data_IF_286719231408
#
_entry.id   IF_286719231408
#
_cell.length_a   1.000
_cell.length_b   1.000
_cell.length_c   1.000
_cell.angle_alpha   90.00
_cell.angle_beta   90.00
_cell.angle_gamma   90.00
#
_symmetry.space_group_name_H-M   'P 1'
#
loop_
_entity.id
_entity.type
_entity.pdbx_description
1 polymer ?
#
# COMPACT_ATOMS: atom_id res chain seq x y z
N UNK A 1 -62.32 -8.81 33.48
CA UNK A 1 -61.75 -8.21 32.88
C UNK A 1 -61.93 -7.25 31.79
N UNK A 2 -62.22 -6.13 31.52
CA UNK A 2 -63.27 -5.58 30.37
C UNK A 2 -62.57 -5.70 29.17
N UNK A 3 -63.64 -6.30 27.99
CA UNK A 3 -63.28 -6.41 26.67
C UNK A 3 -62.66 -5.02 25.39
N UNK A 4 -62.58 -3.94 26.57
CA UNK A 4 -62.34 -2.86 25.91
C UNK A 4 -60.33 -2.64 26.04
N UNK A 5 -60.15 -2.81 26.90
CA UNK A 5 -59.00 -3.16 27.50
C UNK A 5 -58.25 -3.77 26.10
N UNK A 6 -58.58 -5.44 26.30
CA UNK A 6 -58.40 -6.43 25.79
C UNK A 6 -57.86 -5.96 23.90
N UNK A 7 -58.47 -5.03 23.62
CA UNK A 7 -58.66 -4.65 22.65
C UNK A 7 -57.54 -3.66 22.14
N UNK A 8 -57.47 -2.53 22.59
CA UNK A 8 -56.69 -1.88 23.19
C UNK A 8 -55.00 -1.87 23.11
N UNK A 9 -55.07 -3.13 23.73
CA UNK A 9 -53.65 -3.98 24.11
C UNK A 9 -53.48 -4.74 22.86
N UNK A 10 -54.45 -4.97 21.83
CA UNK A 10 -54.45 -6.03 20.98
C UNK A 10 -53.51 -5.38 19.75
N UNK A 11 -53.90 -3.54 19.59
CA UNK A 11 -54.21 -2.66 18.82
C UNK A 11 -52.66 -2.51 18.98
N UNK A 12 -52.10 -1.65 20.12
CA UNK A 12 -50.86 -1.32 20.51
C UNK A 12 -50.09 -2.70 19.86
N UNK A 13 -50.36 -4.10 20.76
CA UNK A 13 -48.94 -4.87 20.47
C UNK A 13 -48.65 -5.03 18.97
N UNK A 14 -49.98 -5.03 17.72
CA UNK A 14 -49.89 -5.42 16.29
C UNK A 14 -49.02 -3.40 15.99
N UNK A 15 -48.84 -2.47 16.11
CA UNK A 15 -48.43 -1.44 15.86
C UNK A 15 -46.93 -1.36 16.26
N UNK A 16 -46.54 -1.85 17.30
CA UNK A 16 -45.14 -1.97 18.01
C UNK A 16 -44.75 -3.23 17.25
N UNK A 17 -45.59 -4.50 16.69
CA UNK A 17 -44.75 -5.29 15.92
C UNK A 17 -44.85 -5.21 14.70
N UNK A 18 -45.64 -4.03 14.16
CA UNK A 18 -45.48 -3.47 12.58
C UNK A 18 -43.94 -2.43 12.42
N UNK A 19 -43.96 -1.09 13.78
CA UNK A 19 -42.63 -0.64 13.76
C UNK A 19 -41.18 -1.44 14.17
N UNK A 20 -41.32 -2.71 14.44
CA UNK A 20 -40.16 -3.32 14.69
C UNK A 20 -39.80 -3.76 13.42
N UNK A 21 -40.75 -4.80 12.85
CA UNK A 21 -40.79 -5.14 11.47
C UNK A 21 -40.34 -3.97 10.44
N UNK A 22 -40.57 -2.60 10.19
CA UNK A 22 -40.10 -1.83 9.83
C UNK A 22 -38.52 -1.57 9.82
N UNK A 23 -38.15 -1.16 10.95
CA UNK A 23 -37.20 -1.39 11.90
C UNK A 23 -35.85 -2.30 11.11
N UNK A 24 -36.59 -3.28 11.17
CA UNK A 24 -35.44 -4.50 10.85
C UNK A 24 -35.33 -4.58 9.45
N UNK A 25 -36.15 -3.83 8.66
CA UNK A 25 -36.10 -4.21 7.39
C UNK A 25 -35.50 -3.06 6.43
N UNK A 26 -35.41 -1.88 7.67
CA UNK A 26 -34.64 -0.84 7.34
C UNK A 26 -33.26 -0.94 7.53
N UNK A 27 -32.74 -1.70 9.22
CA UNK A 27 -31.18 -2.18 9.07
C UNK A 27 -30.96 -2.97 7.99
N UNK A 28 -31.84 -3.65 7.50
CA UNK A 28 -31.18 -5.01 6.19
C UNK A 28 -30.56 -4.65 5.54
N UNK A 29 -31.89 -3.23 4.82
CA UNK A 29 -31.37 -2.46 3.61
C UNK A 29 -30.15 -1.68 3.73
N UNK A 30 -29.92 -0.92 4.83
CA UNK A 30 -28.35 -0.28 5.25
C UNK A 30 -27.52 -1.68 5.19
N UNK A 31 -27.24 -2.26 5.59
CA UNK A 31 -26.34 -3.49 5.60
C UNK A 31 -26.36 -3.95 4.30
N UNK A 32 -27.62 -4.65 3.48
CA UNK A 32 -27.50 -4.82 2.02
C UNK A 32 -27.01 -3.97 1.05
N UNK A 33 -27.15 -2.05 1.53
CA UNK A 33 -26.10 -0.96 0.53
C UNK A 33 -24.83 -0.77 0.87
N UNK A 34 -24.63 -1.35 2.34
CA UNK A 34 -23.41 -1.35 3.06
C UNK A 34 -22.32 -2.17 2.16
N UNK A 35 -22.91 -3.55 2.03
CA UNK A 35 -22.49 -4.45 1.10
C UNK A 35 -22.43 -4.67 -0.29
N UNK A 36 -22.90 -3.94 -1.27
CA UNK A 36 -23.04 -3.64 -2.23
C UNK A 36 -22.19 -2.74 -3.33
N UNK A 37 -20.89 -1.83 -2.34
CA UNK A 37 -20.07 -1.31 -2.96
C UNK A 37 -19.09 -2.37 -3.69
N UNK A 38 -19.49 -2.76 -4.79
CA UNK A 38 -18.89 -3.78 -5.22
C UNK A 38 -17.67 -3.04 -5.87
N UNK A 39 -16.57 -3.99 -5.26
CA UNK A 39 -15.57 -3.59 -5.79
C UNK A 39 -14.84 -3.65 -7.47
N UNK A 40 -15.05 -2.11 -8.00
CA UNK A 40 -15.06 -2.13 -9.34
C UNK A 40 -13.95 -3.29 -10.32
N UNK A 41 -14.43 -3.89 -11.05
CA UNK A 41 -13.92 -5.02 -12.00
C UNK A 41 -12.70 -4.78 -11.78
N UNK A 42 -12.35 -3.98 -12.89
CA UNK A 42 -10.58 -3.48 -13.13
C UNK A 42 -9.59 -3.19 -11.78
N UNK A 43 -10.48 -3.18 -10.90
CA UNK A 43 -9.97 -2.90 -9.27
C UNK A 43 -9.81 -4.62 -8.88
N UNK A 44 -10.64 -5.35 -8.96
CA UNK A 44 -10.44 -6.76 -8.53
C UNK A 44 -9.52 -7.59 -9.75
N UNK A 45 -9.11 -7.38 -10.82
CA UNK A 45 -8.17 -7.52 -11.95
C UNK A 45 -6.43 -7.33 -11.27
N UNK A 46 -6.31 -5.98 -10.41
CA UNK A 46 -4.89 -5.58 -10.14
C UNK A 46 -5.08 -6.59 -8.55
N UNK A 47 -6.19 -6.63 -8.35
CA UNK A 47 -5.58 -7.07 -6.21
C UNK A 47 -5.63 -8.58 -7.24
N UNK A 48 -6.48 -9.24 -7.85
CA UNK A 48 -5.17 -10.59 -8.42
C UNK A 48 -3.93 -10.92 -8.39
N UNK A 49 -3.13 -9.72 -8.56
CA UNK A 49 -1.70 -10.12 -9.11
C UNK A 49 -1.34 -9.18 -7.54
N UNK A 50 -1.55 -7.79 -7.17
CA UNK A 50 -0.91 -7.00 -6.48
C UNK A 50 -2.19 -7.24 -5.23
N UNK A 51 -1.81 -8.04 -4.54
CA UNK A 51 -2.30 -8.66 -3.13
C UNK A 51 -2.05 -7.34 -1.83
N UNK A 52 -3.17 -7.25 -1.53
CA UNK A 52 -3.43 -5.60 -0.71
C UNK A 52 -2.56 -6.17 0.46
N UNK A 53 -2.02 -4.89 1.06
CA UNK A 53 -1.32 -4.84 2.29
C UNK A 53 -1.85 -5.16 3.52
N UNK A 54 -3.07 -5.08 3.62
CA UNK A 54 -3.88 -5.52 4.74
C UNK A 54 -4.00 -6.87 4.50
N UNK A 55 -4.20 -8.03 3.98
CA UNK A 55 -3.94 -9.12 4.19
C UNK A 55 -2.85 -9.66 3.84
N UNK A 56 -1.72 -8.96 3.80
CA UNK A 56 0.07 -9.04 4.21
C UNK A 56 -0.10 -9.40 5.87
N UNK A 57 -0.67 -8.47 6.73
CA UNK A 57 -1.15 -7.57 7.45
C UNK A 57 -1.16 -8.59 8.82
N UNK A 58 -2.24 -10.01 8.71
CA UNK A 58 -2.65 -11.06 9.25
C UNK A 58 -1.37 -12.08 9.43
N UNK A 59 -0.37 -12.10 9.07
CA UNK A 59 1.04 -12.51 8.91
C UNK A 59 2.01 -11.96 9.30
N UNK A 60 1.94 -10.23 9.15
CA UNK A 60 3.49 -9.65 9.04
C UNK A 60 2.64 -8.22 9.52
N UNK A 61 1.89 -8.48 10.41
CA UNK A 61 1.68 -7.16 11.66
C UNK A 61 2.53 -5.48 11.39
N UNK A 62 3.59 -6.23 12.12
CA UNK A 62 4.87 -5.51 12.31
C UNK A 62 5.16 -4.55 11.03
N UNK A 63 5.51 -5.51 9.73
CA UNK A 63 5.57 -4.68 8.96
C UNK A 63 4.87 -4.12 8.11
N UNK A 64 3.45 -4.28 8.25
CA UNK A 64 2.39 -3.60 7.74
C UNK A 64 2.13 -2.45 8.96
N UNK A 65 2.37 -1.99 9.79
CA UNK A 65 1.98 -1.25 10.93
C UNK A 65 3.48 -0.06 10.71
N UNK A 66 4.65 -0.74 10.37
CA UNK A 66 5.81 0.45 9.85
C UNK A 66 5.50 0.55 8.33
N UNK A 67 5.07 0.12 7.98
CA UNK A 67 4.71 0.82 6.47
C UNK A 67 3.51 1.91 6.27
N UNK A 68 2.34 1.30 7.06
CA UNK A 68 1.15 2.51 7.20
C UNK A 68 1.44 3.35 8.02
N UNK A 69 2.78 3.40 8.52
CA UNK A 69 2.64 4.69 9.89
C UNK A 69 1.61 4.38 10.96
N UNK A 70 1.12 3.37 11.23
CA UNK A 70 0.02 3.56 12.44
C UNK A 70 0.28 3.12 13.65
N UNK A 71 1.55 2.84 13.63
CA UNK A 71 2.28 2.63 15.31
C UNK A 71 3.54 3.46 15.84
N UNK A 72 3.34 4.64 14.81
CA UNK A 72 4.54 5.74 15.01
C UNK A 72 3.67 6.59 15.97
N UNK A 73 4.11 6.96 17.58
CA UNK A 73 4.54 7.28 18.46
C UNK A 73 5.27 8.96 17.88
N UNK A 74 4.88 9.23 16.91
CA UNK A 74 4.91 10.88 16.67
C UNK A 74 4.41 11.72 17.82
N UNK A 75 5.09 12.41 18.38
CA UNK A 75 4.12 13.57 19.14
C UNK A 75 3.57 14.47 18.21
N UNK A 76 2.56 14.79 18.34
CA UNK A 76 1.72 15.34 17.38
C UNK A 76 2.34 16.33 16.83
N UNK A 77 1.94 16.15 14.97
CA UNK A 77 2.68 17.20 14.14
C UNK A 77 2.63 18.58 14.26
N UNK A 78 1.98 19.31 15.42
CA UNK A 78 1.79 20.45 15.64
C UNK A 78 2.87 20.48 17.08
N UNK A 79 3.22 19.59 17.58
CA UNK A 79 4.75 19.71 18.35
C UNK A 79 6.07 19.78 17.61
N UNK A 80 6.38 19.23 16.62
CA UNK A 80 7.45 19.48 15.98
C UNK A 80 6.96 19.29 14.54
N UNK A 81 7.10 20.28 13.89
CA UNK A 81 7.42 20.51 12.20
C UNK A 81 7.57 19.44 11.30
N UNK A 82 7.53 18.36 11.34
CA UNK A 82 8.31 16.84 10.91
C UNK A 82 7.10 16.31 9.93
N UNK A 83 7.62 17.42 8.41
CA UNK A 83 6.77 16.59 7.53
C UNK A 83 6.88 15.14 7.17
N UNK A 84 8.27 14.24 7.32
CA UNK A 84 8.69 13.01 7.79
C UNK A 84 7.42 12.38 7.53
N UNK A 85 6.17 12.16 8.52
CA UNK A 85 4.50 11.40 8.46
C UNK A 85 4.14 11.86 7.43
N UNK A 86 3.84 12.59 6.46
CA UNK A 86 3.29 12.69 5.78
C UNK A 86 3.28 12.28 4.32
N UNK A 87 4.75 11.38 4.16
CA UNK A 87 4.95 10.80 3.11
C UNK A 87 5.74 9.58 2.93
N UNK A 88 4.93 8.58 3.49
CA UNK A 88 5.09 6.82 4.08
C UNK A 88 4.42 6.50 2.36
N UNK A 89 5.48 5.29 2.13
CA UNK A 89 4.74 4.87 1.38
C UNK A 89 3.58 4.25 1.10
N UNK A 90 3.10 3.85 2.62
CA UNK A 90 1.62 3.27 3.19
C UNK A 90 0.45 4.65 2.83
N UNK A 91 0.76 5.73 2.92
CA UNK A 91 0.01 6.52 2.18
C UNK A 91 0.26 7.56 0.95
N UNK A 92 1.41 7.16 0.29
CA UNK A 92 1.99 7.94 -0.49
C UNK A 92 0.79 8.26 -1.84
N UNK A 93 -0.25 7.04 -1.69
CA UNK A 93 -1.54 7.68 -2.79
C UNK A 93 -2.84 8.66 -2.07
N UNK A 94 -2.49 8.14 -0.55
CA UNK A 94 -3.71 8.90 0.48
C UNK A 94 -3.10 10.63 0.54
N UNK A 95 -2.21 10.81 0.53
CA UNK A 95 -1.63 12.28 1.07
C UNK A 95 -1.88 13.28 -0.12
N UNK A 96 -2.35 14.31 0.81
CA UNK A 96 -3.06 15.24 0.31
C UNK A 96 -1.90 15.95 -1.04
N UNK A 97 -0.99 16.26 -0.41
CA UNK A 97 0.36 16.96 -1.21
C UNK A 97 0.26 15.69 -2.68
N UNK A 98 0.19 14.52 -2.49
CA UNK A 98 0.24 14.05 -3.49
C UNK A 98 -0.83 14.38 -4.83
N UNK A 99 -2.28 14.01 -4.18
CA UNK A 99 -3.31 14.36 -4.84
C UNK A 99 -3.54 16.22 -5.71
N UNK A 100 -2.80 16.61 -5.26
CA UNK A 100 -2.73 18.42 -5.33
C UNK A 100 -1.90 18.60 -6.67
N UNK A 101 -1.08 17.64 -6.49
CA UNK A 101 0.41 17.69 -7.34
C UNK A 101 -0.31 16.77 -8.25
N UNK A 102 -0.60 15.48 -8.61
CA UNK A 102 -1.27 14.76 -9.45
C UNK A 102 -2.57 15.52 -10.11
N UNK A 103 -3.20 16.26 -9.28
CA UNK A 103 -4.30 17.23 -9.98
C UNK A 103 -4.14 18.29 -11.28
N UNK A 104 -2.72 19.27 -10.48
CA UNK A 104 -2.47 20.38 -11.34
C UNK A 104 -1.80 19.47 -12.32
N UNK A 105 -1.06 18.62 -12.20
CA UNK A 105 0.04 17.73 -13.54
C UNK A 105 -1.42 17.55 -14.48
N UNK A 106 -2.30 16.78 -14.15
CA UNK A 106 -3.31 16.34 -15.12
C UNK A 106 -3.67 17.65 -16.12
N UNK A 107 -4.06 18.80 -15.54
CA UNK A 107 -4.33 19.98 -16.25
C UNK A 107 -3.22 20.03 -17.12
N UNK A 108 -2.21 19.92 -17.50
CA UNK A 108 -1.00 19.81 -18.29
C UNK A 108 -1.23 19.12 -19.69
N UNK A 109 -2.59 18.47 -19.55
CA UNK A 109 -2.78 17.35 -20.37
C UNK A 109 -1.46 16.28 -21.04
N UNK A 110 -0.85 15.62 -20.13
CA UNK A 110 0.07 14.50 -20.42
C UNK A 110 -0.26 13.98 -21.19
N UNK A 111 0.26 12.98 -21.88
CA UNK A 111 0.66 11.87 -22.89
C UNK A 111 0.45 10.90 -22.05
N UNK A 112 -0.09 9.93 -22.73
CA UNK A 112 -0.33 7.90 -21.91
C UNK A 112 1.33 7.63 -21.75
N UNK A 113 2.53 8.01 -22.59
CA UNK A 113 3.59 7.38 -22.07
C UNK A 113 4.54 8.37 -20.64
N UNK A 114 4.04 9.52 -20.42
CA UNK A 114 4.27 10.56 -19.78
C UNK A 114 3.33 9.95 -18.38
N UNK A 115 1.99 9.96 -18.48
CA UNK A 115 1.27 9.46 -16.98
C UNK A 115 1.92 7.61 -16.86
N UNK A 116 2.14 6.81 -17.73
CA UNK A 116 2.45 5.41 -17.87
C UNK A 116 3.87 6.03 -16.99
N UNK A 117 4.85 6.68 -16.98
CA UNK A 117 6.04 6.79 -16.80
C UNK A 117 6.02 7.45 -14.86
N UNK A 118 4.72 8.55 -14.59
CA UNK A 118 4.53 9.35 -13.27
C UNK A 118 3.96 7.89 -12.67
N UNK A 119 3.18 7.14 -12.96
CA UNK A 119 2.32 5.85 -12.06
C UNK A 119 3.44 4.99 -11.75
N UNK A 120 4.24 4.97 -12.76
CA UNK A 120 5.36 3.79 -12.29
C UNK A 120 5.53 3.76 -10.90
N UNK A 121 6.47 4.94 -10.37
CA UNK A 121 6.52 4.82 -9.04
C UNK A 121 5.85 4.86 -8.17
N UNK A 122 4.70 5.73 -8.56
CA UNK A 122 3.50 6.27 -7.17
C UNK A 122 2.67 4.96 -7.22
N UNK A 123 2.12 4.45 -8.56
CA UNK A 123 0.92 2.82 -8.79
C UNK A 123 1.93 2.06 -9.70
N UNK A 124 2.61 1.08 -9.00
CA UNK A 124 2.79 0.33 -10.04
C UNK A 124 2.41 -1.19 -10.35
N UNK A 125 1.53 -1.00 -9.98
CA UNK A 125 0.26 -1.78 -10.53
C UNK A 125 0.12 -1.10 -12.30
N UNK A 126 -0.13 -0.11 -12.50
CA UNK A 126 0.50 0.58 -13.72
C UNK A 126 1.36 -0.02 -14.61
N UNK A 127 2.14 -0.80 -14.50
CA UNK A 127 3.13 -1.45 -15.55
C UNK A 127 2.78 -2.65 -15.69
N UNK A 128 1.95 -3.39 -15.15
CA UNK A 128 0.88 -4.44 -15.47
C UNK A 128 -0.38 -3.99 -16.08
N UNK A 129 -0.96 -3.21 -15.55
CA UNK A 129 -2.46 -2.41 -16.49
C UNK A 129 -2.48 -1.35 -16.62
N UNK A 130 -1.13 -1.69 -17.51
CA UNK A 130 -1.18 0.60 -18.57
C UNK A 130 -2.83 0.98 -19.03
N UNK A 131 -3.68 0.14 -19.78
CA UNK A 131 -5.00 0.02 -19.81
C UNK A 131 -5.94 1.00 -18.76
N UNK A 132 -5.28 0.42 -17.34
CA UNK A 132 -6.42 1.72 -16.49
C UNK A 132 -5.90 2.48 -15.96
N UNK A 133 -4.90 3.12 -16.02
CA UNK A 133 -4.36 4.22 -15.97
C UNK A 133 -4.95 5.43 -15.79
N UNK A 134 -5.79 5.86 -16.60
CA UNK A 134 -6.85 6.98 -16.47
C UNK A 134 -7.69 6.50 -15.48
N UNK A 135 -8.17 5.50 -15.34
CA UNK A 135 -8.98 5.39 -13.58
C UNK A 135 -8.36 5.44 -12.67
N UNK A 136 -7.22 4.73 -12.53
CA UNK A 136 -6.58 4.82 -11.50
C UNK A 136 -6.10 6.30 -10.91
N UNK A 137 -5.81 7.38 -11.90
CA UNK A 137 -5.79 8.44 -12.03
C UNK A 137 -7.47 9.19 -11.42
N UNK A 138 -8.16 9.24 -12.04
CA UNK A 138 -9.60 9.73 -11.40
C UNK A 138 -10.09 9.02 -10.30
N UNK A 139 -9.48 7.58 -9.82
CA UNK A 139 -10.12 7.23 -8.47
C UNK A 139 -9.13 7.84 -7.51
N UNK A 140 -8.04 8.01 -7.56
CA UNK A 140 -7.25 8.77 -6.58
C UNK A 140 -7.57 10.40 -6.30
N UNK A 141 -8.01 10.69 -7.68
CA UNK A 141 -8.16 12.09 -7.41
C UNK A 141 -9.84 12.74 -6.62
N UNK A 142 -11.01 11.68 -7.31
CA UNK A 142 -11.62 11.59 -6.41
C UNK A 142 -12.23 10.84 -5.52
N UNK A 143 -10.83 10.63 -4.26
CA UNK A 143 -10.42 9.96 -3.16
C UNK A 143 -11.56 8.66 -2.98
N UNK A 144 -10.98 8.04 -4.06
CA UNK A 144 -11.81 6.79 -3.84
C UNK A 144 -10.65 5.65 -3.17
N UNK A 145 -10.85 4.70 -2.11
CA UNK A 145 -10.15 3.71 -2.33
C UNK A 145 -10.72 2.31 -2.85
N UNK A 146 -9.75 1.23 -2.46
CA UNK A 146 -10.07 0.14 -3.77
C UNK A 146 -8.60 -0.46 -4.24
N UNK A 147 -7.71 0.24 -4.62
CA UNK A 147 -6.06 -0.44 -4.86
C UNK A 147 -4.72 0.56 -4.25
N UNK A 148 -3.46 0.33 -3.94
CA UNK A 148 -2.97 0.79 -2.96
C UNK A 148 -1.77 1.37 -4.12
N UNK A 149 -0.76 2.45 -3.57
CA UNK A 149 0.14 2.69 -4.40
C UNK A 149 1.35 1.69 -4.43
N UNK A 150 2.21 2.15 -3.64
CA UNK A 150 4.02 1.48 -3.22
C UNK A 150 2.98 0.59 -1.79
N UNK A 151 2.25 -0.31 -1.76
CA UNK A 151 2.00 -1.32 -1.12
C UNK A 151 2.73 -2.67 -1.14
N UNK A 152 3.02 -3.74 -0.33
CA UNK A 152 3.62 -4.63 0.31
C UNK A 152 3.95 -5.39 -1.66
N UNK A 153 2.89 -5.57 -1.73
CA UNK A 153 3.22 -6.61 -3.32
C UNK A 153 3.27 -5.58 -4.46
N UNK A 154 3.53 -4.43 -3.92
CA UNK A 154 3.87 -3.42 -5.24
C UNK A 154 5.79 -3.28 -5.13
N UNK A 155 6.74 -3.73 -4.06
CA UNK A 155 7.75 -4.28 -4.18
C UNK A 155 8.36 -5.56 -4.11
N UNK A 156 7.46 -6.46 -3.14
CA UNK A 156 7.61 -7.97 -3.23
C UNK A 156 7.20 -8.58 -4.45
N UNK A 157 6.54 -7.76 -5.56
CA UNK A 157 6.72 -8.35 -6.60
C UNK A 157 7.72 -8.52 -7.69
N UNK A 158 8.34 -7.58 -7.00
CA UNK A 158 9.63 -6.75 -8.21
C UNK A 158 10.63 -8.21 -8.16
N UNK A 159 11.48 -8.34 -9.77
CA UNK A 159 12.08 -9.83 -9.45
C UNK A 159 13.53 -9.18 -9.89
N UNK A 160 13.75 -8.05 -10.80
CA UNK A 160 14.59 -7.60 -11.54
C UNK A 160 14.67 -6.13 -11.45
N UNK A 161 16.03 -5.70 -11.89
CA UNK A 161 16.26 -3.99 -12.49
C UNK A 161 16.54 -3.86 -13.62
N UNK A 162 15.98 -3.04 -14.78
CA UNK A 162 16.79 -2.75 -15.96
C UNK A 162 17.42 -1.67 -15.99
N UNK A 163 18.62 -1.09 -16.53
CA UNK A 163 19.56 -0.31 -16.33
C UNK A 163 18.98 0.30 -18.05
N UNK A 164 18.79 0.91 -18.45
CA UNK A 164 19.12 1.94 -19.41
C UNK A 164 20.01 2.73 -19.70
N UNK A 165 20.75 2.56 -21.20
CA UNK A 165 22.31 3.58 -21.03
C UNK A 165 22.06 5.25 -20.39
N UNK A 166 20.79 5.68 -20.95
CA UNK A 166 20.35 7.25 -20.87
C UNK A 166 19.38 7.69 -20.34
N UNK A 167 19.14 6.37 -19.47
CA UNK A 167 17.70 6.58 -18.25
C UNK A 167 17.77 6.18 -16.60
N UNK A 168 17.12 6.33 -16.22
CA UNK A 168 16.73 6.02 -14.82
C UNK A 168 16.79 4.65 -14.70
N UNK A 169 17.59 3.80 -13.82
CA UNK A 169 17.04 1.91 -14.17
C UNK A 169 15.18 1.95 -13.52
N UNK A 170 14.51 1.02 -14.40
CA UNK A 170 13.34 0.62 -14.04
C UNK A 170 13.03 -0.76 -13.36
N UNK A 171 12.55 -1.19 -12.65
CA UNK A 171 11.87 -2.28 -12.16
C UNK A 171 11.22 -3.42 -12.99
N UNK A 172 11.29 -4.61 -13.24
CA UNK A 172 10.18 -5.56 -13.49
C UNK A 172 9.47 -6.54 -12.68
N UNK A 173 8.63 -6.10 -12.60
CA UNK A 173 7.65 -6.85 -11.67
C UNK A 173 7.63 -8.69 -12.54
N UNK A 174 6.95 -9.12 -11.47
CA UNK A 174 7.29 -10.80 -11.77
C UNK A 174 5.56 -11.21 -11.21
N UNK A 175 4.40 -10.42 -12.13
CA UNK A 175 3.02 -11.16 -11.78
C UNK A 175 3.44 -12.95 -11.25
N UNK A 176 2.19 -13.23 -9.99
CA UNK A 176 2.33 -14.16 -9.62
C UNK A 176 2.30 -14.43 -8.13
N UNK A 177 1.70 -15.81 -7.71
CA UNK A 177 2.04 -16.23 -6.16
C UNK A 177 3.46 -15.69 -5.22
N UNK A 178 4.54 -16.32 -5.94
CA UNK A 178 5.78 -15.53 -4.99
C UNK A 178 6.39 -14.57 -5.07
N UNK A 179 6.49 -14.47 -3.54
CA UNK A 179 6.98 -13.35 -3.23
C UNK A 179 8.23 -13.09 -3.14
N UNK A 180 9.29 -12.38 -3.31
CA UNK A 180 10.12 -11.80 -3.68
C UNK A 180 10.67 -10.81 -2.22
N UNK A 181 12.00 -11.24 -1.77
CA UNK A 181 12.77 -10.74 -0.95
C UNK A 181 14.19 -10.96 -0.29
N UNK A 182 15.05 -10.49 0.40
CA UNK A 182 16.41 -10.22 0.72
C UNK A 182 17.11 -11.77 1.13
N UNK A 183 16.63 -12.30 1.75
CA UNK A 183 17.17 -14.11 1.99
C UNK A 183 16.99 -15.49 1.11
N UNK A 184 18.37 -15.87 1.27
CA UNK A 184 18.24 -16.93 0.30
C UNK A 184 17.96 -17.84 0.40
N UNK A 185 17.94 -18.10 1.98
CA UNK A 185 16.34 -19.06 2.19
C UNK A 185 15.80 -18.73 2.74
N UNK A 186 14.03 -18.33 2.02
CA UNK A 186 13.23 -17.93 2.74
C UNK A 186 12.26 -19.53 3.69
N UNK A 187 11.88 -18.41 4.94
CA UNK A 187 10.80 -19.50 5.62
C UNK A 187 9.54 -20.23 4.14
N UNK A 188 9.84 -21.53 4.51
CA UNK A 188 8.75 -22.23 4.34
C UNK A 188 7.22 -22.31 4.58
N UNK A 189 6.58 -21.62 3.88
CA UNK A 189 4.96 -21.50 4.73
C UNK A 189 3.70 -22.11 3.31
N UNK A 190 2.39 -22.00 4.34
CA UNK A 190 1.15 -22.64 3.54
C UNK A 190 0.58 -21.55 2.50
N UNK A 191 0.64 -20.01 2.92
CA UNK A 191 0.18 -18.90 2.08
C UNK A 191 0.63 -18.45 0.95
N UNK A 192 2.04 -18.11 0.90
CA UNK A 192 2.79 -17.95 -0.54
C UNK A 192 4.14 -18.79 -0.97
N UNK A 193 4.48 -19.06 -1.65
CA UNK A 193 6.05 -19.01 -2.25
C UNK A 193 7.12 -18.13 -1.92
N UNK A 194 8.08 -17.95 -1.39
CA UNK A 194 9.23 -17.16 -1.23
C UNK A 194 10.49 -17.41 -2.02
N UNK A 195 10.68 -16.32 -2.62
CA UNK A 195 12.25 -16.77 -3.40
C UNK A 195 13.42 -15.50 -3.27
N UNK A 196 14.34 -15.78 -2.97
CA UNK A 196 15.04 -14.45 -2.67
C UNK A 196 15.22 -13.58 -4.71
N UNK A 197 15.68 -12.36 -4.10
CA UNK A 197 16.21 -11.26 -4.87
C UNK A 197 17.20 -10.77 -4.32
N UNK A 198 18.31 -10.86 -5.30
CA UNK A 198 19.96 -10.28 -4.80
C UNK A 198 19.41 -8.30 -4.96
N UNK A 199 18.14 -8.06 -5.79
CA UNK A 199 17.94 -6.47 -5.80
C UNK A 199 17.65 -5.67 -4.61
N UNK A 200 17.05 -6.46 -3.80
CA UNK A 200 16.66 -6.23 -2.35
C UNK A 200 18.01 -5.63 -1.08
N UNK A 201 19.05 -6.39 -1.88
CA UNK A 201 20.05 -5.54 -1.33
C UNK A 201 21.11 -4.71 -2.39
N UNK A 202 20.58 -3.74 -3.21
CA UNK A 202 21.09 -2.61 -3.96
C UNK A 202 20.64 -1.53 -3.83
N UNK A 203 21.03 -0.81 -4.10
CA UNK A 203 20.41 0.80 -3.70
C UNK A 203 19.89 1.13 -5.44
N UNK A 204 20.31 0.32 -6.31
CA UNK A 204 19.47 0.64 -7.75
C UNK A 204 18.09 -0.10 -7.60
N UNK A 205 17.87 -0.85 -7.02
CA UNK A 205 16.20 -0.82 -6.10
C UNK A 205 15.46 -0.11 -5.90
N UNK A 206 16.10 1.01 -5.12
CA UNK A 206 15.12 1.84 -4.48
C UNK A 206 14.87 3.29 -5.57
N UNK A 207 16.47 3.23 -6.66
CA UNK A 207 16.64 4.62 -7.02
C UNK A 207 15.94 4.11 -8.36
N UNK A 208 15.11 3.01 -8.78
CA UNK A 208 14.45 3.08 -10.06
C UNK A 208 12.64 3.80 -9.46
N UNK A 209 12.49 4.73 -8.73
CA UNK A 209 11.71 5.23 -8.22
C UNK A 209 12.17 6.91 -7.63
N UNK A 210 13.37 6.52 -6.84
CA UNK A 210 14.07 8.11 -6.16
C UNK A 210 15.22 8.29 -7.12
N UNK A 211 15.06 8.23 -8.79
CA UNK A 211 15.98 8.27 -9.60
C UNK A 211 17.27 10.08 -9.22
N UNK A 212 16.07 11.17 -9.11
CA UNK A 212 16.66 12.08 -8.87
C UNK A 212 17.80 12.33 -7.62
N UNK A 213 17.35 11.74 -6.73
CA UNK A 213 18.32 11.90 -5.15
C UNK A 213 19.60 11.00 -5.06
N UNK A 214 20.15 10.62 -6.61
CA UNK A 214 21.57 9.38 -6.74
C UNK A 214 22.14 10.17 -7.87
N UNK A 215 23.00 10.56 -7.55
CA UNK A 215 23.90 10.61 -8.87
C UNK A 215 24.20 9.70 -10.14
N UNK A 216 24.12 8.71 -9.11
CA UNK A 216 24.27 7.20 -10.30
C UNK A 216 23.35 6.41 -9.55
N UNK A 217 22.35 6.49 -10.29
CA UNK A 217 21.29 5.57 -10.20
C UNK A 217 21.32 4.20 -10.38
N UNK A 218 21.97 3.81 -10.82
CA UNK A 218 22.28 2.28 -11.41
C UNK A 218 23.29 1.68 -11.00
N UNK A 219 23.76 2.06 -9.72
CA UNK A 219 25.07 1.38 -8.98
C UNK A 219 24.24 0.71 -7.93
N UNK A 220 24.72 -0.16 -7.51
CA UNK A 220 24.36 -1.12 -6.53
C UNK A 220 25.15 -0.37 -5.39
N UNK A 221 25.99 0.46 -4.85
CA UNK A 221 26.18 0.86 -3.74
C UNK A 221 25.59 2.74 -3.93
N UNK A 222 25.81 3.23 -2.48
CA UNK A 222 26.07 5.28 -2.92
C UNK A 222 26.91 5.50 -3.29
N UNK A 223 27.04 6.25 -4.23
CA UNK A 223 28.33 7.69 -4.52
C UNK A 223 28.97 8.22 -3.39
N UNK A 224 30.33 8.32 -3.49
CA UNK A 224 31.08 8.75 -2.29
C UNK A 224 31.80 8.23 -1.18
N UNK A 225 32.69 8.54 -0.88
CA UNK A 225 33.80 7.96 0.05
C UNK A 225 32.91 7.85 1.49
N UNK A 226 32.01 8.45 2.00
CA UNK A 226 31.25 8.46 3.18
C UNK A 226 30.52 7.50 3.34
N UNK A 227 29.76 7.27 1.71
CA UNK A 227 28.70 6.59 2.02
C UNK A 227 28.85 4.75 1.22
N UNK A 228 30.66 4.70 1.10
CA UNK A 228 31.11 3.90 -0.04
C UNK A 228 30.63 2.34 1.00
N UNK A 229 29.61 1.70 -0.06
CA UNK A 229 29.63 0.02 0.78
C UNK A 229 28.47 0.05 1.38
N UNK A 230 27.97 1.31 1.82
CA UNK A 230 26.12 1.42 2.23
C UNK A 230 25.54 1.52 0.90
N UNK A 231 24.23 0.99 1.51
CA UNK A 231 22.96 1.11 0.44
C UNK A 231 21.94 1.81 1.14
N UNK A 232 20.62 1.91 0.47
CA UNK A 232 19.47 3.01 1.17
C UNK A 232 19.21 2.54 2.01
N UNK A 233 18.88 0.61 2.08
CA UNK A 233 17.77 0.34 3.27
C UNK A 233 18.56 0.19 4.39
N UNK A 234 20.48 0.61 4.65
CA UNK A 234 20.84 0.66 6.10
C UNK A 234 20.64 1.77 6.56
N UNK A 235 19.97 3.00 6.27
CA UNK A 235 19.64 3.67 7.05
C UNK A 235 17.98 3.84 6.99
N UNK A 236 17.14 3.42 5.75
CA UNK A 236 16.11 4.29 5.24
C UNK A 236 15.14 2.73 5.64
N UNK A 237 15.97 1.57 5.86
CA UNK A 237 15.00 0.14 6.55
C UNK A 237 15.85 -0.09 7.53
N UNK A 238 16.43 0.84 8.43
CA UNK A 238 17.25 0.60 9.81
C UNK A 238 17.19 -0.84 10.59
N UNK A 239 18.44 -1.54 10.14
CA UNK A 239 18.39 -3.14 10.64
C UNK A 239 17.60 -3.32 12.12
N UNK A 240 17.21 -4.18 12.20
CA UNK A 240 16.28 -4.94 13.47
C UNK A 240 16.56 -6.36 13.53
N UNK A 241 16.63 -7.13 14.54
CA UNK A 241 16.44 -8.45 15.00
C UNK A 241 14.95 -8.86 15.07
N UNK A 242 14.28 -9.75 14.61
CA UNK A 242 12.90 -10.33 14.81
C UNK A 242 12.79 -11.30 13.74
N UNK A 243 11.04 -12.03 13.57
CA UNK A 243 10.64 -12.45 12.94
C UNK A 243 9.91 -11.59 12.16
N UNK A 244 10.54 -12.01 10.83
CA UNK A 244 9.72 -11.34 9.55
C UNK A 244 8.02 -11.88 9.70
N UNK A 245 7.55 -12.89 10.58
CA UNK A 245 6.07 -12.73 10.57
C UNK A 245 5.97 -13.13 11.95
N UNK A 246 4.66 -12.68 12.59
CA UNK A 246 3.90 -13.07 14.31
C UNK A 246 3.77 -14.01 14.61
N UNK A 247 4.00 -15.24 13.41
CA UNK A 247 3.97 -16.44 14.32
C UNK A 247 4.69 -17.08 14.97
N UNK A 248 4.12 -17.75 16.40
CA UNK A 248 4.92 -18.27 17.28
C UNK A 248 5.91 -19.21 16.64
N UNK A 249 6.90 -18.68 16.90
CA UNK A 249 7.78 -20.00 16.53
C UNK A 249 9.03 -19.96 15.36
N UNK A 250 8.02 -18.95 14.63
CA UNK A 250 8.88 -17.83 12.98
C UNK A 250 10.84 -17.38 13.73
N UNK A 251 11.20 -17.87 12.50
CA UNK A 251 12.65 -17.79 12.59
C UNK A 251 13.54 -16.36 12.81
N UNK A 252 14.01 -15.65 13.89
CA UNK A 252 14.57 -14.61 13.95
C UNK A 252 15.59 -14.46 13.66
N UNK A 253 15.87 -13.56 12.76
CA UNK A 253 16.82 -12.75 11.65
C UNK A 253 16.93 -11.33 11.59
N UNK A 254 18.24 -10.88 10.89
CA UNK A 254 18.33 -9.77 10.71
C UNK A 254 16.98 -9.17 9.90
N UNK A 255 16.13 -7.89 10.21
CA UNK A 255 15.52 -7.22 9.24
C UNK A 255 15.58 -6.19 9.10
N UNK A 256 14.58 -5.87 8.16
CA UNK A 256 14.89 -4.28 8.18
C UNK A 256 13.42 -3.58 8.35
N UNK A 257 13.67 -2.53 8.96
CA UNK A 257 12.40 -1.72 9.26
C UNK A 257 11.22 -1.30 8.36
N UNK A 258 10.02 -1.46 8.09
CA UNK A 258 9.71 -1.05 6.98
C UNK A 258 9.02 0.52 7.09
N UNK A 259 9.45 1.45 8.13
CA UNK A 259 9.13 3.11 8.44
C UNK A 259 9.69 3.86 7.01
N UNK A 260 10.52 3.57 6.44
CA UNK A 260 11.34 4.34 4.94
C UNK A 260 11.86 5.64 5.25
N UNK A 261 11.91 5.83 6.41
CA UNK A 261 12.01 7.36 7.41
C UNK A 261 12.86 8.33 6.21
N UNK A 262 12.78 9.13 5.81
CA UNK A 262 13.43 10.31 5.00
C UNK A 262 13.06 11.42 5.51
N UNK A 263 14.45 12.48 5.41
CA UNK A 263 13.66 13.96 5.84
C UNK A 263 13.48 14.61 3.89
N UNK A 264 12.18 15.07 3.70
CA UNK A 264 11.72 16.31 2.77
C UNK A 264 12.41 17.49 3.45
N UNK A 265 13.75 17.70 3.06
CA UNK A 265 14.21 18.73 2.98
C UNK A 265 14.03 19.55 1.66
N UNK A 266 12.74 20.51 1.66
CA UNK A 266 12.70 20.75 0.35
C UNK A 266 13.38 22.59 0.37
#
# INVERSE_FOLDING_TARGET
>A
MNMVRLRIVGIIGMLVMAGCLTSLYHEQAIAQEANSRSVPEWVAEIEKVFIRSEDCKQCHERHYEEWKGAREQTPDLKTFGRVDAALLHGTSLESPVFRTVLGLWKQTNPTADEQGRCLSCHVPAVTVFPQHAEKMVAHVLARKGGFEGIGCSACHLMNGMEKGLNSPPTFKLQPGNTLYGPYPNPEENLVHPAAQSEHFRGANYCAACHFDKVKDVAQKNLPGEILEGTICQDCHMEPSTGSSTSRRGAMTRAIGRHWFRGVVVA
#
